data_IF_866999850393
#
_entry.id   IF_866999850393
#
_cell.length_a   1.000
_cell.length_b   1.000
_cell.length_c   1.000
_cell.angle_alpha   90.00
_cell.angle_beta   90.00
_cell.angle_gamma   90.00
#
_symmetry.space_group_name_H-M   'P 1'
#
loop_
_entity.id
_entity.type
_entity.pdbx_description
1 polymer ?
#
# COMPACT_ATOMS: atom_id res chain seq x y z
N UNK A 1 -10.25 5.17 -16.25
CA UNK A 1 -10.25 4.41 -14.58
C UNK A 1 -10.83 3.80 -14.27
N UNK A 2 -10.98 2.23 -13.74
CA UNK A 2 -11.70 1.45 -13.35
C UNK A 2 -12.07 1.61 -11.98
N UNK A 3 -10.84 1.66 -11.54
CA UNK A 3 -10.19 1.37 -9.94
C UNK A 3 -9.71 2.26 -9.35
N UNK A 4 -9.25 2.86 -8.31
CA UNK A 4 -7.86 3.54 -7.73
C UNK A 4 -7.83 3.00 -6.43
N UNK A 5 -6.10 2.97 -5.73
CA UNK A 5 -6.07 2.45 -5.01
C UNK A 5 -4.45 3.28 -4.49
N UNK A 6 -4.98 4.11 -3.37
CA UNK A 6 -3.64 4.72 -2.94
C UNK A 6 -3.49 5.00 -1.30
N UNK A 7 -2.60 5.22 -0.98
CA UNK A 7 -1.48 4.88 0.31
C UNK A 7 -0.55 5.89 0.15
N UNK A 8 -0.66 6.72 1.76
CA UNK A 8 0.40 8.01 2.25
C UNK A 8 1.43 6.77 2.72
N UNK A 9 2.75 6.74 2.89
CA UNK A 9 3.65 6.10 4.00
C UNK A 9 4.64 7.48 4.11
N UNK A 10 4.63 7.75 5.60
CA UNK A 10 5.79 8.45 6.31
C UNK A 10 6.89 8.29 6.82
N UNK A 11 7.78 8.24 5.45
CA UNK A 11 9.08 7.35 5.87
C UNK A 11 10.06 8.62 7.28
N UNK A 12 10.37 7.58 8.14
CA UNK A 12 11.11 7.98 9.01
C UNK A 12 11.92 9.60 8.98
N UNK A 13 12.26 9.64 7.66
CA UNK A 13 13.15 11.10 6.96
C UNK A 13 12.32 10.81 5.81
N UNK A 14 11.67 12.17 5.51
CA UNK A 14 11.42 12.38 3.83
C UNK A 14 9.99 12.89 3.84
N UNK A 15 9.99 13.84 2.55
CA UNK A 15 8.83 14.01 2.14
C UNK A 15 7.70 12.58 2.71
N UNK A 16 6.35 12.78 2.69
CA UNK A 16 5.18 12.20 2.24
C UNK A 16 5.79 10.97 0.64
N UNK A 17 5.59 9.72 1.19
CA UNK A 17 5.58 8.93 -0.44
C UNK A 17 4.40 8.44 -0.53
N UNK A 18 4.05 8.77 -1.63
CA UNK A 18 2.83 8.22 -2.27
C UNK A 18 2.86 6.73 -3.19
N UNK A 19 1.99 5.75 -2.90
CA UNK A 19 1.65 4.17 -3.42
C UNK A 19 0.68 4.59 -4.08
N UNK A 20 0.28 4.40 -5.59
CA UNK A 20 -0.50 4.59 -6.39
C UNK A 20 -1.21 2.96 -7.25
N UNK A 21 -2.07 2.56 -7.30
CA UNK A 21 -2.28 1.56 -8.39
C UNK A 21 -3.64 1.98 -9.01
N UNK A 22 -3.37 2.12 -10.27
CA UNK A 22 -4.50 2.46 -11.08
C UNK A 22 -4.98 1.20 -11.62
N UNK A 23 -6.47 0.57 -11.99
CA UNK A 23 -7.06 -0.35 -13.04
C UNK A 23 -7.24 0.42 -14.23
N UNK A 24 -7.18 0.32 -15.32
CA UNK A 24 -7.48 0.41 -16.32
C UNK A 24 -9.21 0.02 -16.58
N UNK A 25 -9.69 0.57 -17.76
CA UNK A 25 -11.07 -0.26 -18.04
C UNK A 25 -10.86 -0.98 -19.16
N UNK A 26 -9.51 -0.52 -19.99
CA UNK A 26 -9.28 -2.00 -20.71
C UNK A 26 -8.78 -2.94 -20.52
N UNK A 27 -9.06 -4.39 -21.33
CA UNK A 27 -8.30 -5.39 -21.01
C UNK A 27 -7.28 -5.42 -20.90
N UNK A 28 -6.69 -6.06 -20.14
CA UNK A 28 -5.01 -5.80 -20.12
C UNK A 28 -4.38 -7.43 -19.12
N UNK A 29 -5.27 -8.35 -19.85
CA UNK A 29 -4.70 -9.99 -19.51
C UNK A 29 -3.44 -10.41 -20.57
N UNK A 30 -3.87 -9.90 -21.78
CA UNK A 30 -2.84 -9.69 -22.67
C UNK A 30 -2.33 -8.59 -22.89
N UNK A 31 -1.57 -7.78 -22.34
CA UNK A 31 -1.16 -6.32 -22.87
C UNK A 31 -0.20 -6.04 -24.17
N UNK A 32 -0.19 -5.70 -24.99
CA UNK A 32 0.73 -5.11 -26.11
C UNK A 32 1.47 -4.43 -25.58
N UNK A 33 2.75 -4.79 -26.28
CA UNK A 33 4.06 -3.73 -26.16
C UNK A 33 3.80 -2.35 -26.18
N UNK A 34 3.12 -2.02 -27.19
CA UNK A 34 2.33 -0.66 -27.69
C UNK A 34 1.68 0.17 -26.92
N UNK A 35 0.50 -0.40 -26.25
CA UNK A 35 0.01 -0.47 -25.17
C UNK A 35 0.66 0.00 -23.95
N UNK A 36 1.90 -0.88 -23.21
CA UNK A 36 2.39 -0.43 -22.38
C UNK A 36 2.94 1.17 -22.32
N UNK A 37 3.80 0.81 -23.76
CA UNK A 37 4.66 2.27 -24.18
C UNK A 37 3.87 3.65 -23.93
N UNK A 38 2.73 3.13 -24.35
CA UNK A 38 2.08 4.65 -24.23
C UNK A 38 2.09 5.37 -23.31
N UNK A 39 1.77 4.52 -22.21
CA UNK A 39 1.94 5.00 -20.49
C UNK A 39 3.28 5.05 -19.80
N UNK A 40 4.23 4.11 -20.25
CA UNK A 40 5.42 3.73 -19.74
C UNK A 40 6.66 3.65 -20.34
N UNK A 41 7.89 4.74 -20.55
CA UNK A 41 8.82 4.45 -21.11
C UNK A 41 10.03 5.07 -20.07
N UNK A 42 10.96 3.99 -20.48
CA UNK A 42 12.33 4.20 -19.75
C UNK A 42 13.01 5.13 -20.60
N UNK A 43 12.99 5.35 -21.26
CA UNK A 43 13.68 5.93 -22.81
C UNK A 43 14.15 7.46 -22.32
N UNK A 44 15.11 8.23 -22.23
CA UNK A 44 15.44 9.95 -22.50
C UNK A 44 14.64 10.32 -23.42
N UNK A 45 14.21 11.24 -23.26
CA UNK A 45 13.49 11.83 -24.43
C UNK A 45 14.46 12.60 -25.00
N UNK A 46 13.85 13.07 -26.53
CA UNK A 46 14.55 13.92 -27.63
C UNK A 46 14.75 15.29 -27.17
N UNK A 47 15.98 15.90 -27.25
CA UNK A 47 15.86 17.48 -26.38
C UNK A 47 15.68 18.13 -27.52
N UNK A 48 15.47 17.54 -28.83
CA UNK A 48 14.90 18.75 -29.64
C UNK A 48 13.39 18.34 -29.92
N UNK A 49 12.92 17.57 -29.93
CA UNK A 49 11.31 17.48 -29.77
C UNK A 49 10.83 17.81 -28.70
N UNK A 50 11.19 17.69 -27.21
CA UNK A 50 10.69 17.30 -25.72
C UNK A 50 11.91 18.36 -24.63
N UNK A 51 12.12 19.94 -25.47
CA UNK A 51 13.03 20.22 -24.48
C UNK A 51 12.89 20.07 -22.77
N UNK A 52 11.77 20.41 -22.40
CA UNK A 52 11.59 20.57 -20.79
C UNK A 52 11.24 18.84 -20.31
N UNK A 53 10.44 18.30 -20.96
CA UNK A 53 10.71 16.71 -20.84
C UNK A 53 12.14 16.46 -20.46
N UNK A 54 13.27 16.36 -21.07
CA UNK A 54 14.48 16.64 -21.31
C UNK A 54 15.11 16.75 -19.81
N UNK A 55 15.05 18.07 -19.43
CA UNK A 55 15.57 19.04 -18.55
C UNK A 55 14.53 18.18 -17.21
N UNK A 56 13.90 18.08 -17.04
CA UNK A 56 12.70 17.74 -16.58
C UNK A 56 13.16 16.14 -15.63
N UNK A 57 12.96 15.84 -16.75
CA UNK A 57 13.87 14.35 -16.11
C UNK A 57 15.67 14.16 -16.02
N UNK A 58 16.11 14.78 -16.29
CA UNK A 58 17.72 14.62 -16.03
C UNK A 58 17.36 15.24 -14.18
N UNK A 59 17.13 15.75 -13.88
CA UNK A 59 16.88 15.92 -12.40
C UNK A 59 16.06 14.90 -11.61
N UNK A 60 15.07 14.82 -12.60
CA UNK A 60 14.24 13.68 -11.07
C UNK A 60 13.92 12.32 -11.73
N UNK A 61 14.33 11.27 -12.87
CA UNK A 61 13.93 10.16 -13.96
C UNK A 61 15.52 9.58 -13.84
N UNK A 62 16.62 10.02 -13.15
CA UNK A 62 17.90 9.28 -13.16
C UNK A 62 18.04 8.76 -12.41
N UNK A 63 18.16 7.03 -11.67
CA UNK A 63 18.76 6.77 -11.24
C UNK A 63 19.83 7.13 -10.05
N UNK A 64 21.00 7.46 -10.76
CA UNK A 64 22.34 8.05 -10.48
C UNK A 64 23.49 7.41 -10.76
N UNK A 65 24.63 7.77 -11.01
CA UNK A 65 26.00 6.99 -11.05
C UNK A 65 25.68 6.27 -9.57
N UNK A 66 26.01 4.83 -9.93
CA UNK A 66 26.34 3.52 -8.76
C UNK A 66 27.14 2.75 -9.20
N UNK A 67 27.88 1.67 -8.46
CA UNK A 67 28.33 1.00 -9.03
C UNK A 67 29.56 1.33 -8.98
N UNK A 68 30.57 0.88 -10.19
CA UNK A 68 32.16 1.86 -10.76
C UNK A 68 31.91 2.61 -10.65
N UNK A 69 31.13 3.64 -10.75
CA UNK A 69 30.73 4.96 -10.76
C UNK A 69 30.97 5.63 -9.25
N UNK A 70 30.09 4.94 -8.64
CA UNK A 70 30.13 5.19 -6.98
C UNK A 70 29.78 4.37 -6.21
N UNK A 71 30.72 3.72 -5.36
CA UNK A 71 30.18 3.20 -4.41
C UNK A 71 29.50 3.13 -3.08
N UNK A 72 29.66 4.72 -3.07
CA UNK A 72 29.00 5.24 -1.49
C UNK A 72 27.46 5.54 -1.56
N UNK A 73 26.81 5.12 -3.36
CA UNK A 73 25.52 5.35 -3.38
C UNK A 73 24.85 4.15 -2.43
N UNK A 74 23.78 5.07 -1.41
CA UNK A 74 22.41 4.37 -0.97
C UNK A 74 21.56 3.01 -1.44
N UNK A 75 21.89 3.22 -2.81
CA UNK A 75 21.38 1.88 -3.16
C UNK A 75 22.34 0.36 -3.52
N UNK A 76 23.78 1.04 -3.15
CA UNK A 76 24.59 -0.24 -3.09
C UNK A 76 24.33 -1.28 -1.81
N UNK A 77 24.27 -2.34 -2.49
CA UNK A 77 24.49 -3.40 -1.24
C UNK A 77 25.80 -4.67 -1.59
N UNK A 78 26.15 -4.96 -0.98
CA UNK A 78 27.25 -6.05 -1.20
C UNK A 78 28.17 -5.43 -2.48
N UNK A 79 28.44 -4.87 -2.43
CA UNK A 79 29.02 -4.24 -4.04
C UNK A 79 28.40 -4.11 -5.28
N UNK A 80 27.17 -4.26 -5.40
CA UNK A 80 25.97 -4.16 -6.31
C UNK A 80 24.81 -3.25 -6.17
N UNK A 81 24.74 -2.72 -7.01
CA UNK A 81 23.56 -2.13 -7.05
C UNK A 81 22.09 -2.90 -6.97
N UNK A 82 21.46 -2.50 -5.51
CA UNK A 82 20.00 -3.24 -5.06
C UNK A 82 18.91 -3.15 -5.98
N UNK A 83 18.99 -2.11 -6.88
CA UNK A 83 18.09 -1.78 -8.15
C UNK A 83 18.68 -2.70 -9.13
N UNK A 84 19.39 -2.67 -9.63
CA UNK A 84 20.16 -3.85 -10.67
C UNK A 84 20.57 -2.73 -11.97
N UNK A 85 21.29 -1.92 -11.15
CA UNK A 85 21.45 -0.53 -12.39
C UNK A 85 22.75 -0.53 -12.76
N UNK A 86 23.66 -0.23 -13.89
CA UNK A 86 22.90 -0.16 -15.39
C UNK A 86 22.10 -1.30 -16.03
N UNK A 87 20.91 -1.58 -16.28
CA UNK A 87 19.76 -2.19 -16.77
C UNK A 87 20.43 -2.55 -18.32
N UNK A 88 19.68 -3.94 -18.88
CA UNK A 88 20.79 -4.08 -19.86
C UNK A 88 19.57 -3.05 -21.02
N UNK A 89 20.27 -2.70 -22.62
CA UNK A 89 19.48 -2.41 -23.61
C UNK A 89 18.23 -3.28 -23.66
N UNK A 90 16.92 -2.78 -24.31
CA UNK A 90 16.22 -3.89 -24.86
C UNK A 90 15.36 -3.17 -26.00
N UNK A 91 15.34 -3.66 -27.03
CA UNK A 91 14.87 -3.24 -28.01
C UNK A 91 13.14 -3.03 -28.50
N UNK A 92 12.52 -3.93 -27.44
CA UNK A 92 10.93 -3.73 -27.44
C UNK A 92 10.80 -4.37 -26.07
N UNK A 93 9.26 -3.48 -25.64
CA UNK A 93 8.76 -3.95 -23.82
C UNK A 93 8.63 -5.47 -24.09
N UNK A 94 8.93 -6.05 -23.26
CA UNK A 94 8.33 -7.59 -22.80
C UNK A 94 7.57 -7.67 -21.62
N UNK A 95 7.06 -8.52 -21.00
CA UNK A 95 6.58 -8.57 -19.64
C UNK A 95 6.96 -10.34 -19.47
N UNK A 96 7.46 -10.76 -18.60
CA UNK A 96 8.60 -11.76 -18.34
C UNK A 96 6.83 -13.13 -18.08
N UNK A 97 7.70 -14.24 -17.72
CA UNK A 97 6.56 -15.16 -17.30
C UNK A 97 5.84 -14.75 -15.87
N UNK A 98 6.78 -14.61 -15.24
CA UNK A 98 6.17 -13.83 -14.00
C UNK A 98 5.61 -12.71 -13.56
N UNK A 99 5.38 -11.89 -14.93
CA UNK A 99 4.38 -10.70 -15.11
C UNK A 99 5.07 -9.51 -14.77
N UNK A 100 6.57 -9.32 -14.59
CA UNK A 100 7.61 -8.14 -14.98
C UNK A 100 7.49 -7.48 -16.36
N UNK A 101 7.24 -6.16 -16.40
CA UNK A 101 7.87 -5.84 -17.50
C UNK A 101 9.19 -5.13 -17.53
N UNK A 102 10.07 -5.42 -18.79
CA UNK A 102 11.15 -5.06 -18.97
C UNK A 102 10.86 -4.23 -19.96
N UNK A 103 10.88 -3.05 -20.11
CA UNK A 103 10.98 -2.20 -20.62
C UNK A 103 12.19 -1.46 -21.51
N UNK A 104 11.26 -1.13 -22.68
CA UNK A 104 12.35 -0.54 -24.16
C UNK A 104 13.43 -0.04 -23.78
N UNK A 105 14.56 0.07 -23.89
CA UNK A 105 15.98 1.28 -23.33
C UNK A 105 16.64 0.65 -24.76
N UNK A 106 16.45 2.12 -25.95
CA UNK A 106 17.05 1.79 -26.97
C UNK A 106 18.57 2.32 -26.87
N UNK A 107 19.62 1.59 -27.68
CA UNK A 107 20.90 2.19 -27.53
C UNK A 107 20.80 3.51 -29.14
N UNK A 108 20.24 4.02 -28.39
CA UNK A 108 20.31 5.73 -29.67
C UNK A 108 21.33 7.07 -29.13
N UNK A 109 22.77 6.62 -28.70
CA UNK A 109 23.29 7.20 -28.24
C UNK A 109 23.16 8.64 -27.12
N UNK A 110 21.46 8.71 -27.32
CA UNK A 110 21.55 9.74 -25.73
C UNK A 110 22.03 9.51 -24.42
N UNK A 111 22.31 10.80 -23.73
CA UNK A 111 22.54 10.44 -22.19
C UNK A 111 22.54 11.69 -22.05
N UNK A 112 22.69 11.74 -20.27
CA UNK A 112 22.33 12.65 -19.45
C UNK A 112 23.58 12.89 -18.49
N UNK A 113 23.80 14.26 -17.95
CA UNK A 113 25.43 14.20 -17.45
C UNK A 113 25.00 14.41 -15.83
N UNK A 114 25.44 13.82 -15.03
CA UNK A 114 25.01 13.69 -13.52
C UNK A 114 26.18 13.54 -13.18
N UNK A 115 26.97 14.03 -12.47
CA UNK A 115 27.93 14.39 -11.54
C UNK A 115 28.87 13.58 -12.28
N UNK A 116 29.29 14.35 -13.51
CA UNK A 116 30.36 14.11 -14.55
C UNK A 116 30.35 13.17 -14.69
N UNK A 117 29.54 11.84 -15.01
CA UNK A 117 29.46 11.06 -15.85
C UNK A 117 28.02 10.96 -16.82
N UNK A 118 28.82 9.96 -17.61
CA UNK A 118 27.35 10.11 -19.02
C UNK A 118 26.52 8.77 -18.54
N UNK A 119 25.46 9.15 -18.10
CA UNK A 119 24.10 8.54 -18.10
C UNK A 119 23.30 8.01 -19.17
N UNK A 120 23.13 6.89 -19.68
CA UNK A 120 22.50 6.22 -20.86
C UNK A 120 20.90 5.69 -20.85
N UNK A 121 20.32 5.64 -21.66
CA UNK A 121 19.01 4.33 -20.80
C UNK A 121 18.97 3.73 -20.58
N UNK A 122 19.98 3.03 -20.24
CA UNK A 122 20.09 1.90 -18.91
C UNK A 122 20.14 2.28 -17.70
N UNK A 123 20.24 3.76 -17.38
CA UNK A 123 20.51 4.32 -15.95
C UNK A 123 18.69 5.33 -15.76
N UNK A 124 17.87 4.54 -16.38
CA UNK A 124 16.48 5.83 -16.10
C UNK A 124 15.42 4.81 -15.68
N UNK A 125 14.68 5.49 -14.89
CA UNK A 125 13.20 5.22 -14.04
C UNK A 125 12.38 4.95 -14.89
N UNK A 126 11.98 3.79 -15.31
CA UNK A 126 10.53 3.79 -15.76
C UNK A 126 10.07 4.80 -15.47
N UNK A 127 8.84 5.72 -16.44
CA UNK A 127 7.89 6.80 -16.13
C UNK A 127 6.99 7.17 -17.34
N UNK A 128 6.26 8.35 -16.63
CA UNK A 128 5.35 8.54 -17.81
C UNK A 128 5.49 10.48 -17.59
N UNK A 129 5.70 10.34 -19.25
CA UNK A 129 5.97 11.64 -19.32
C UNK A 129 4.94 13.16 -18.91
N UNK A 130 3.56 12.78 -19.06
CA UNK A 130 2.92 13.87 -18.64
C UNK A 130 2.71 13.80 -17.21
N UNK A 131 3.10 12.90 -16.13
CA UNK A 131 2.87 12.91 -14.27
C UNK A 131 4.30 13.55 -14.39
N UNK A 132 5.19 13.27 -15.13
CA UNK A 132 6.74 13.66 -14.66
C UNK A 132 6.31 15.70 -14.93
N UNK A 133 5.78 15.63 -16.11
CA UNK A 133 5.79 17.29 -16.22
C UNK A 133 4.60 17.93 -15.47
N UNK A 134 3.67 17.58 -14.78
CA UNK A 134 2.51 17.70 -14.14
C UNK A 134 2.80 18.00 -13.03
N UNK A 135 4.11 17.33 -12.08
CA UNK A 135 3.99 17.08 -10.90
C UNK A 135 5.63 17.07 -10.27
N UNK A 136 6.73 17.26 -11.63
CA UNK A 136 8.06 17.48 -11.44
C UNK A 136 8.88 17.18 -10.07
N UNK A 137 8.46 15.59 -10.08
CA UNK A 137 9.00 14.84 -8.84
C UNK A 137 9.58 13.25 -9.38
N UNK A 138 10.20 12.82 -8.78
CA UNK A 138 10.54 11.80 -9.06
C UNK A 138 9.76 10.92 -8.89
N UNK A 139 8.82 10.03 -10.18
CA UNK A 139 7.86 9.52 -9.86
C UNK A 139 8.17 8.08 -11.35
N UNK A 140 8.49 7.00 -10.32
CA UNK A 140 8.56 5.38 -11.04
C UNK A 140 7.25 5.38 -11.10
N UNK A 141 6.58 4.73 -12.47
CA UNK A 141 6.01 4.39 -13.03
C UNK A 141 6.21 2.80 -13.27
N UNK A 142 5.18 1.82 -13.03
CA UNK A 142 5.51 0.38 -13.12
C UNK A 142 4.14 -0.52 -13.61
N UNK A 143 4.28 -1.20 -14.76
CA UNK A 143 3.89 -2.22 -15.05
C UNK A 143 3.45 -3.31 -14.35
N UNK A 144 2.12 -3.47 -13.26
CA UNK A 144 2.14 -4.36 -12.52
C UNK A 144 0.89 -5.55 -13.10
N UNK A 145 1.43 -6.85 -13.52
CA UNK A 145 0.32 -7.90 -13.44
C UNK A 145 0.84 -9.00 -12.63
N UNK A 146 -0.41 -9.94 -12.45
CA UNK A 146 -0.09 -11.32 -11.51
C UNK A 146 0.19 -10.82 -10.42
N UNK A 147 0.91 -11.67 -9.76
CA UNK A 147 1.94 -12.01 -9.08
C UNK A 147 2.51 -10.75 -8.06
N UNK A 148 2.59 -9.91 -8.79
CA UNK A 148 3.73 -8.65 -8.86
C UNK A 148 2.69 -7.31 -7.58
N UNK A 149 1.38 -7.53 -8.54
CA UNK A 149 0.60 -6.70 -7.99
C UNK A 149 -0.08 -7.37 -6.49
N UNK A 150 -0.10 -8.64 -6.36
CA UNK A 150 -0.71 -8.89 -4.90
C UNK A 150 0.44 -8.97 -3.94
N UNK A 151 1.89 -9.10 -4.46
CA UNK A 151 3.11 -8.44 -3.40
C UNK A 151 3.22 -7.01 -3.12
N UNK A 152 2.48 -6.09 -3.88
CA UNK A 152 2.61 -4.62 -4.31
C UNK A 152 0.95 -4.28 -2.96
N UNK A 153 -0.04 -4.84 -3.25
CA UNK A 153 -0.78 -5.07 -2.10
C UNK A 153 -0.54 -5.01 -1.06
N UNK A 154 0.03 -6.27 -0.83
CA UNK A 154 0.31 -6.70 0.73
C UNK A 154 1.38 -5.87 1.41
N UNK A 155 2.49 -5.40 0.73
CA UNK A 155 4.12 -4.71 1.21
C UNK A 155 3.63 -2.88 1.19
N UNK A 156 2.70 -2.25 0.56
CA UNK A 156 2.45 -0.79 0.83
C UNK A 156 1.26 -0.85 1.40
N UNK A 157 0.07 -1.27 0.46
CA UNK A 157 -1.35 -1.22 0.84
C UNK A 157 -2.13 -1.57 1.96
N UNK A 158 -1.71 -2.76 2.22
CA UNK A 158 -2.04 -3.55 4.05
C UNK A 158 -0.92 -3.27 4.45
N UNK A 159 -0.07 -2.65 4.40
CA UNK A 159 1.23 -2.41 5.45
C UNK A 159 0.43 -1.67 6.62
N UNK A 160 0.58 -1.98 7.78
CA UNK A 160 0.11 -1.47 8.96
C UNK A 160 1.05 0.06 8.85
N UNK A 161 0.58 1.18 10.01
CA UNK A 161 1.60 1.97 10.20
C UNK A 161 2.77 1.80 10.92
N UNK A 162 3.60 2.43 10.81
CA UNK A 162 5.31 2.28 11.40
C UNK A 162 4.97 2.12 12.63
N UNK A 163 5.66 1.34 13.76
CA UNK A 163 5.40 0.73 14.80
C UNK A 163 6.73 1.11 15.29
N UNK A 164 6.99 1.60 16.34
CA UNK A 164 8.26 1.43 17.29
C UNK A 164 8.16 0.34 18.28
N UNK A 165 8.59 -0.24 18.72
CA UNK A 165 8.83 -1.04 20.18
C UNK A 165 9.03 -0.39 21.82
N UNK A 166 8.37 0.65 22.04
CA UNK A 166 8.79 1.45 23.67
C UNK A 166 9.20 0.10 24.62
N UNK A 167 10.46 0.48 25.02
CA UNK A 167 10.92 -0.03 26.65
C UNK A 167 10.43 0.23 27.53
N UNK A 168 9.16 -0.23 27.83
CA UNK A 168 8.73 0.57 29.37
C UNK A 168 9.77 0.30 30.12
N UNK A 169 10.33 1.22 30.68
CA UNK A 169 11.22 0.59 31.57
C UNK A 169 10.60 0.56 32.94
N UNK A 170 10.14 -0.39 32.98
CA UNK A 170 9.38 -1.21 34.44
C UNK A 170 10.35 -1.83 35.30
N UNK A 171 11.82 -1.90 34.83
CA UNK A 171 13.15 -2.16 35.35
C UNK A 171 13.68 -0.48 36.17
N UNK A 172 13.65 0.46 35.83
CA UNK A 172 13.71 1.96 36.66
C UNK A 172 12.64 2.28 38.03
N UNK A 173 11.58 0.93 38.04
CA UNK A 173 10.64 1.16 39.50
C UNK A 173 10.98 -0.26 40.10
N UNK A 174 11.95 -1.08 39.67
CA UNK A 174 12.01 -2.67 40.21
C UNK A 174 11.39 -3.08 40.16
N UNK A 175 10.83 -3.69 39.01
CA UNK A 175 8.95 -4.83 39.55
C UNK A 175 9.60 -6.12 38.42
N UNK A 176 9.45 -6.98 38.50
CA UNK A 176 9.90 -8.23 38.07
C UNK A 176 9.14 -7.88 36.78
N UNK A 177 9.53 -9.39 35.42
CA UNK A 177 9.47 -9.27 34.49
C UNK A 177 8.01 -10.45 34.38
N UNK A 178 6.81 -9.65 34.09
CA UNK A 178 5.63 -10.87 33.95
C UNK A 178 6.19 -12.65 33.62
N UNK A 179 5.96 -13.40 34.12
CA UNK A 179 5.83 -14.91 33.65
C UNK A 179 4.95 -15.18 32.65
N UNK A 180 5.06 -15.92 32.02
CA UNK A 180 3.86 -16.72 31.66
C UNK A 180 3.32 -17.68 32.11
N UNK A 181 1.96 -17.56 32.72
CA UNK A 181 1.33 -18.85 33.27
C UNK A 181 1.51 -20.05 33.06
N UNK A 182 1.75 -20.58 32.08
CA UNK A 182 1.42 -21.68 30.90
C UNK A 182 2.58 -22.32 30.82
N UNK A 183 3.57 -21.61 30.45
CA UNK A 183 4.98 -22.28 30.29
C UNK A 183 6.24 -21.59 31.50
N UNK A 184 5.56 -21.03 32.49
CA UNK A 184 6.70 -20.50 33.42
C UNK A 184 8.12 -19.74 32.90
N UNK A 185 7.63 -18.96 31.76
CA UNK A 185 8.79 -18.22 30.97
C UNK A 185 8.90 -16.93 31.03
N UNK A 186 9.42 -15.95 30.76
CA UNK A 186 9.37 -14.52 30.79
C UNK A 186 9.09 -14.13 29.45
N UNK A 187 7.89 -13.91 30.18
CA UNK A 187 6.75 -12.43 28.83
C UNK A 187 7.43 -11.50 28.35
N UNK A 188 8.03 -11.99 27.30
CA UNK A 188 8.80 -10.69 26.20
C UNK A 188 8.33 -9.84 25.62
N UNK A 189 6.71 -10.44 25.36
CA UNK A 189 5.75 -9.80 24.74
C UNK A 189 5.06 -8.37 25.69
N UNK A 190 4.54 -8.99 26.84
CA UNK A 190 4.52 -7.90 27.73
C UNK A 190 5.90 -6.83 28.38
N UNK A 191 6.46 -7.12 27.77
CA UNK A 191 7.74 -6.39 27.94
C UNK A 191 7.82 -4.56 27.11
N UNK A 192 7.41 -4.69 26.39
CA UNK A 192 7.70 -3.44 25.34
C UNK A 192 6.01 -3.60 24.89
N UNK A 193 5.75 -1.97 24.98
CA UNK A 193 4.92 -1.16 24.44
C UNK A 193 4.91 -0.94 22.76
N UNK A 194 3.89 -1.52 22.22
CA UNK A 194 3.75 -1.41 20.89
C UNK A 194 3.07 -0.18 20.51
N UNK A 195 4.09 1.14 20.38
CA UNK A 195 3.58 2.29 20.05
C UNK A 195 3.29 2.43 18.45
N UNK A 196 2.55 3.27 17.98
CA UNK A 196 2.75 3.77 16.61
C UNK A 196 3.48 5.29 16.76
N UNK A 197 4.68 5.08 15.66
CA UNK A 197 4.97 6.28 14.97
C UNK A 197 4.75 7.37 14.55
N UNK A 198 4.24 8.66 15.18
CA UNK A 198 3.78 9.63 14.07
C UNK A 198 4.67 11.13 13.91
N UNK A 199 5.48 11.48 12.81
CA UNK A 199 6.20 11.94 12.17
C UNK A 199 5.61 13.51 12.38
N UNK A 200 6.58 14.41 12.10
CA UNK A 200 5.70 16.03 11.92
C UNK A 200 5.07 16.09 10.49
N UNK A 201 5.17 15.30 9.56
CA UNK A 201 4.31 15.65 8.29
C UNK A 201 3.56 14.67 8.54
N UNK A 202 3.52 13.14 9.31
CA UNK A 202 2.20 12.54 9.36
C UNK A 202 0.93 13.40 10.06
N UNK A 203 1.67 14.03 11.60
CA UNK A 203 0.63 14.87 12.42
C UNK A 203 0.36 16.29 11.27
N UNK A 204 0.70 16.77 10.60
CA UNK A 204 0.08 17.96 10.12
C UNK A 204 -0.64 17.24 8.74
N UNK A 205 -0.60 16.33 8.17
CA UNK A 205 -1.27 15.51 7.36
C UNK A 205 -3.02 15.39 8.04
N UNK A 206 -2.73 14.39 9.04
CA UNK A 206 -3.98 14.51 9.71
C UNK A 206 -4.65 15.35 10.28
N UNK A 207 -3.47 16.36 11.33
CA UNK A 207 -4.64 17.75 11.16
C UNK A 207 -5.47 18.42 10.29
N UNK A 208 -4.68 18.56 9.25
CA UNK A 208 -5.73 19.21 8.04
C UNK A 208 -6.49 18.40 7.47
N UNK A 209 -6.68 17.05 8.03
CA UNK A 209 -7.96 15.74 7.36
C UNK A 209 -7.10 15.31 6.20
N UNK A 210 -6.53 15.52 5.36
CA UNK A 210 -6.24 15.12 4.16
C UNK A 210 -5.98 13.09 4.59
N UNK A 211 -6.43 12.93 3.27
CA UNK A 211 -6.39 11.34 2.89
C UNK A 211 -5.14 10.84 3.19
N UNK A 212 -5.10 9.52 3.58
CA UNK A 212 -3.85 8.74 4.18
C UNK A 212 -4.09 7.50 2.94
N UNK A 213 -5.74 7.07 3.44
CA UNK A 213 -6.04 5.61 2.10
C UNK A 213 -7.20 6.26 1.67
N UNK A 214 -7.10 6.14 0.07
CA UNK A 214 -8.55 6.04 -0.59
C UNK A 214 -8.27 5.18 -1.52
N UNK A 215 -9.76 4.22 -1.29
CA UNK A 215 -10.14 2.98 -2.35
C UNK A 215 -11.60 3.54 -2.93
N UNK A 216 -11.83 3.28 -4.57
CA UNK A 216 -12.18 3.71 -5.65
C UNK A 216 -12.24 2.37 -6.15
N UNK A 217 -13.39 2.35 -6.16
CA UNK A 217 -14.81 2.21 -5.37
C UNK A 217 -13.98 2.18 -4.17
N UNK A 218 -15.16 2.20 -2.84
CA UNK A 218 -14.88 2.07 -1.45
C UNK A 218 -15.11 0.65 -1.54
N UNK A 219 -14.40 0.07 -0.55
CA UNK A 219 -14.19 -1.22 -0.55
C UNK A 219 -14.01 -1.35 1.46
N UNK A 220 -15.04 -2.25 1.99
CA UNK A 220 -15.06 -2.88 2.88
C UNK A 220 -14.49 -4.04 3.74
N UNK A 221 -13.56 -4.01 4.38
CA UNK A 221 -13.19 -5.52 4.69
C UNK A 221 -14.24 -5.93 5.97
N UNK A 222 -14.98 -6.94 5.44
CA UNK A 222 -15.93 -7.99 6.33
C UNK A 222 -15.17 -8.59 7.61
N UNK A 223 -15.33 -8.58 8.45
CA UNK A 223 -15.04 -9.20 9.84
C UNK A 223 -15.11 -10.70 9.50
N UNK A 224 -14.06 -11.14 9.75
CA UNK A 224 -13.97 -13.06 9.92
C UNK A 224 -13.47 -12.89 11.65
N UNK A 225 -13.79 -13.72 12.51
CA UNK A 225 -13.42 -14.60 13.65
C UNK A 225 -14.02 -15.71 14.16
N UNK A 226 -12.85 -16.01 15.37
CA UNK A 226 -13.42 -17.67 15.82
C UNK A 226 -14.86 -17.01 16.93
N UNK A 227 -15.77 -18.20 17.20
CA UNK A 227 -16.42 -18.02 18.70
C UNK A 227 -15.51 -16.68 19.43
N UNK A 228 -16.27 -15.97 20.15
CA UNK A 228 -15.89 -14.96 21.32
C UNK A 228 -14.54 -14.30 20.93
N UNK A 229 -13.91 -14.17 19.60
CA UNK A 229 -13.15 -13.27 19.34
C UNK A 229 -13.44 -12.22 18.41
N UNK A 230 -14.39 -12.39 18.46
CA UNK A 230 -14.79 -10.44 17.86
C UNK A 230 -14.57 -9.44 18.74
N UNK A 231 -13.86 -8.53 17.73
CA UNK A 231 -13.41 -6.97 18.81
C UNK A 231 -15.03 -6.42 18.75
N UNK A 232 -14.51 -5.60 20.15
CA UNK A 232 -15.44 -4.61 21.10
C UNK A 232 -14.66 -3.13 20.59
N UNK A 233 -15.44 -2.15 20.50
CA UNK A 233 -15.18 -0.82 20.37
C UNK A 233 -16.11 -0.30 21.75
N UNK A 234 -15.12 0.19 22.80
CA UNK A 234 -16.54 1.17 23.53
C UNK A 234 -14.85 2.13 24.27
N UNK A 235 -16.00 3.06 24.74
CA UNK A 235 -15.11 4.28 25.37
C UNK A 235 -14.60 4.04 26.63
N UNK A 236 -13.33 4.33 26.76
CA UNK A 236 -12.41 4.31 28.08
C UNK A 236 -12.87 4.46 29.11
N UNK A 237 -14.11 5.33 29.73
CA UNK A 237 -14.97 5.59 30.46
C UNK A 237 -16.27 4.91 30.47
N UNK A 238 -16.40 4.14 30.06
CA UNK A 238 -17.99 3.06 29.75
C UNK A 238 -17.59 2.07 30.67
N UNK A 239 -18.89 2.11 31.95
CA UNK A 239 -19.36 1.26 32.57
C UNK A 239 -18.51 -0.76 32.23
N UNK A 240 -17.70 -1.62 32.94
CA UNK A 240 -17.38 -2.48 31.78
C UNK A 240 -18.83 -3.60 31.90
N UNK A 241 -19.66 -3.28 33.20
CA UNK A 241 -20.55 -4.43 33.42
C UNK A 241 -21.68 -3.86 32.57
N UNK A 242 -21.95 -2.98 31.99
CA UNK A 242 -22.96 -2.13 31.34
C UNK A 242 -22.35 -2.27 30.08
N UNK A 243 -20.92 -2.78 29.46
CA UNK A 243 -21.08 -2.90 28.09
C UNK A 243 -21.05 -4.96 27.94
N UNK A 244 -21.23 -5.11 28.96
CA UNK A 244 -21.21 -6.58 29.02
C UNK A 244 -22.48 -7.44 28.77
N UNK A 245 -23.57 -6.62 29.61
CA UNK A 245 -25.24 -6.25 29.30
C UNK A 245 -25.50 -6.25 27.75
N UNK A 246 -24.73 -5.11 27.29
CA UNK A 246 -25.19 -4.95 25.66
C UNK A 246 -25.02 -6.35 24.92
N UNK A 247 -26.50 -6.44 24.42
CA UNK A 247 -26.41 -7.83 23.57
C UNK A 247 -25.73 -7.52 22.00
N UNK A 248 -26.30 -6.43 22.09
CA UNK A 248 -25.56 -5.95 20.55
C UNK A 248 -24.38 -5.95 20.25
N UNK A 249 -23.66 -5.80 21.23
CA UNK A 249 -22.10 -5.39 20.94
C UNK A 249 -21.19 -6.90 20.88
N UNK A 250 -22.29 -8.03 20.70
CA UNK A 250 -22.12 -9.06 20.66
C UNK A 250 -22.22 -9.89 19.19
N UNK A 251 -23.14 -8.83 18.69
CA UNK A 251 -23.52 -8.99 16.93
C UNK A 251 -22.25 -8.55 15.75
N UNK A 252 -21.80 -9.38 15.20
CA UNK A 252 -20.80 -8.71 14.13
C UNK A 252 -21.47 -9.16 12.93
N UNK A 253 -21.72 -7.97 11.38
CA UNK A 253 -21.75 -8.64 10.03
C UNK A 253 -21.62 -10.04 9.79
N UNK A 254 -20.20 -10.66 10.48
CA UNK A 254 -20.44 -12.46 10.51
C UNK A 254 -21.40 -13.57 10.91
N UNK A 255 -21.86 -12.70 12.35
CA UNK A 255 -22.60 -13.59 13.29
C UNK A 255 -24.02 -13.38 12.99
N UNK A 256 -24.16 -12.11 12.36
CA UNK A 256 -25.58 -12.02 12.03
C UNK A 256 -26.12 -12.49 10.02
N UNK A 257 -24.61 -12.35 9.46
CA UNK A 257 -25.13 -13.31 8.01
C UNK A 257 -25.22 -14.63 8.51
N UNK A 258 -25.08 -15.61 9.66
CA UNK A 258 -25.37 -16.79 9.88
C UNK A 258 -26.78 -16.59 10.01
N UNK A 259 -27.14 -15.52 11.47
CA UNK A 259 -28.62 -15.69 11.10
C UNK A 259 -29.58 -15.44 10.43
N UNK A 260 -29.10 -14.61 9.81
CA UNK A 260 -30.08 -14.21 8.18
C UNK A 260 -29.60 -15.36 7.50
N UNK A 261 -29.19 -16.07 7.23
CA UNK A 261 -28.87 -17.88 6.66
C UNK A 261 -30.24 -18.66 7.28
N UNK A 262 -30.15 -18.76 8.35
CA UNK A 262 -31.54 -19.70 9.43
C UNK A 262 -32.41 -18.73 8.66
N UNK A 263 -33.02 -17.72 8.63
CA UNK A 263 -34.16 -16.85 9.01
C UNK A 263 -34.64 -16.59 7.07
N UNK A 264 -33.85 -16.08 6.51
CA UNK A 264 -34.10 -15.30 5.56
C UNK A 264 -33.92 -16.30 4.11
N UNK A 265 -34.80 -16.85 3.39
CA UNK A 265 -34.38 -17.54 2.34
C UNK A 265 -33.39 -17.15 0.84
N UNK A 266 -33.77 -15.76 1.36
CA UNK A 266 -32.88 -15.17 -0.15
C UNK A 266 -31.29 -14.59 0.38
N UNK A 267 -30.95 -14.64 1.98
CA UNK A 267 -29.89 -14.93 2.61
C UNK A 267 -29.22 -16.09 1.96
N UNK A 268 -29.67 -17.04 2.06
CA UNK A 268 -29.13 -18.56 1.51
C UNK A 268 -28.27 -18.70 0.49
N UNK A 269 -28.96 -17.93 -0.85
CA UNK A 269 -28.51 -18.05 -2.00
C UNK A 269 -26.73 -16.72 -2.23
N UNK A 270 -26.91 -16.20 -1.14
CA UNK A 270 -25.48 -15.40 -0.91
C UNK A 270 -24.44 -16.01 -0.12
N UNK A 271 -23.19 -15.92 -0.15
CA UNK A 271 -21.86 -16.07 -0.02
C UNK A 271 -21.78 -14.64 1.15
N UNK A 272 -21.06 -15.00 2.04
CA UNK A 272 -20.87 -13.84 3.22
C UNK A 272 -19.82 -12.77 2.11
N UNK A 273 -19.15 -12.94 1.15
CA UNK A 273 -18.41 -11.98 -0.06
C UNK A 273 -20.07 -11.21 -0.52
N UNK A 274 -20.74 -11.89 -0.83
CA UNK A 274 -21.69 -10.92 -1.81
C UNK A 274 -23.03 -10.60 -0.80
N UNK A 275 -23.32 -11.25 0.25
CA UNK A 275 -24.31 -10.54 1.32
C UNK A 275 -24.43 -9.15 1.14
N UNK A 276 -23.11 -8.18 0.90
CA UNK A 276 -23.27 -6.22 1.25
C UNK A 276 -24.23 -6.29 0.25
N UNK A 277 -24.23 -6.70 -1.44
CA UNK A 277 -24.85 -6.37 -2.30
C UNK A 277 -26.42 -6.43 -2.10
N UNK A 278 -27.33 -7.01 -1.69
CA UNK A 278 -28.79 -7.02 -0.96
C UNK A 278 -28.88 -6.59 0.27
N UNK A 279 -27.87 -6.73 1.21
CA UNK A 279 -28.10 -6.53 2.85
C UNK A 279 -27.19 -5.39 3.43
N UNK A 280 -27.78 -4.16 4.37
CA UNK A 280 -26.69 -3.81 4.73
C UNK A 280 -26.99 -3.72 6.22
N UNK A 281 -25.82 -3.71 6.99
CA UNK A 281 -25.27 -3.09 8.25
C UNK A 281 -25.70 -1.83 8.72
N UNK A 282 -27.03 -1.46 9.48
CA UNK A 282 -28.05 -0.64 10.03
C UNK A 282 -26.73 -0.21 11.52
N UNK A 283 -26.27 0.60 11.67
CA UNK A 283 -25.59 1.15 12.97
C UNK A 283 -26.01 1.79 13.73
N UNK A 284 -27.50 2.43 13.32
CA UNK A 284 -28.34 3.28 14.06
C UNK A 284 -29.67 2.42 14.77
N UNK A 285 -30.09 1.67 14.48
CA UNK A 285 -31.39 1.04 14.79
C UNK A 285 -31.42 0.49 16.69
N UNK A 286 -31.13 1.58 17.49
CA UNK A 286 -31.09 1.46 18.79
C UNK A 286 -32.27 1.10 19.47
N UNK A 287 -33.76 1.63 19.35
CA UNK A 287 -34.65 1.94 19.84
C UNK A 287 -35.77 0.86 19.38
N UNK A 288 -35.91 -0.55 19.82
CA UNK A 288 -37.23 -0.87 19.89
C UNK A 288 -36.95 -2.10 18.46
N UNK A 289 -37.22 -3.60 18.26
CA UNK A 289 -37.55 -4.56 17.58
C UNK A 289 -37.72 -4.24 16.00
N UNK A 290 -37.01 -4.45 14.76
CA UNK A 290 -37.45 -5.50 13.74
C UNK A 290 -35.88 -5.41 13.30
N UNK A 291 -35.81 -6.87 12.38
CA UNK A 291 -34.93 -7.62 11.63
C UNK A 291 -33.68 -6.35 10.85
N UNK A 292 -33.10 -7.45 9.86
CA UNK A 292 -32.09 -6.56 8.84
C UNK A 292 -32.85 -6.02 7.62
N UNK A 293 -33.05 -5.22 7.63
CA UNK A 293 -33.71 -4.84 6.08
C UNK A 293 -32.97 -5.34 4.79
N UNK A 294 -33.63 -6.14 4.11
CA UNK A 294 -33.31 -5.64 2.60
C UNK A 294 -33.53 -4.69 2.09
N UNK A 295 -32.40 -4.27 1.18
CA UNK A 295 -32.64 -3.39 0.27
C UNK A 295 -32.76 -3.74 -0.99
N UNK A 296 -33.77 -3.04 -1.62
CA UNK A 296 -34.50 -2.78 -3.01
C UNK A 296 -33.49 -2.39 -3.84
#
# INVERSE_FOLDING_TARGET
IHAVLHTIEFQKRGLPHAHIIFWVSTDTTQPTAEFINSFITAEIPDPANDPLGYALFGEHMVHGPCGSYNHNSPCMKRNHCSKHYPKLFQTETVVDTNGFAVYKRASNARFVIKSNTRLDNRWIVPHNMTLLKKYQAHINVEWCNKSIFIKYLFKYVTKGPDCNKLYLQRVLDGQDTPIDEETNTRNEVKEYLDARFICPYDSCWRIFGFEIHRHFPPVARLPVHLPNENYITYHANTNMSHILSQEYLRRTMLIEWFVANQVHESARSLTYTDFPSEWRWDEKRDHGNKDIDTVA
#
